data_IF_510028018385
#
_entry.id   IF_510028018385
#
_cell.length_a   1.000
_cell.length_b   1.000
_cell.length_c   1.000
_cell.angle_alpha   90.00
_cell.angle_beta   90.00
_cell.angle_gamma   90.00
#
_symmetry.space_group_name_H-M   'P 1'
#
loop_
_entity.id
_entity.type
_entity.pdbx_description
1 polymer ?
#
# COMPACT_ATOMS: atom_id res chain seq x y z
N UNK A 1 -8.75 1.98 -22.41
CA UNK A 1 -8.93 1.74 -21.58
C UNK A 1 -8.00 0.53 -20.68
N UNK A 2 -8.52 -0.49 -20.82
CA UNK A 2 -8.31 -1.94 -20.86
C UNK A 2 -6.98 -2.14 -20.12
N UNK A 3 -5.89 -1.68 -20.50
CA UNK A 3 -4.38 -2.21 -20.51
C UNK A 3 -4.12 -0.90 -19.35
N UNK A 4 -4.70 -0.01 -18.78
CA UNK A 4 -4.16 0.66 -17.28
C UNK A 4 -4.96 -0.12 -16.56
N UNK A 5 -6.07 -0.55 -16.35
CA UNK A 5 -6.67 -1.22 -15.31
C UNK A 5 -5.89 -2.99 -15.01
N UNK A 6 -5.09 -3.24 -16.01
CA UNK A 6 -4.50 -4.59 -15.85
C UNK A 6 -3.29 -4.11 -15.55
N UNK A 7 -2.49 -2.91 -15.48
CA UNK A 7 -1.40 -2.61 -14.76
C UNK A 7 -1.50 -2.60 -13.29
N UNK A 8 -3.02 -1.83 -12.78
CA UNK A 8 -2.98 -1.48 -11.54
C UNK A 8 -3.50 -3.20 -11.06
N UNK A 9 -3.97 -3.60 -11.64
CA UNK A 9 -4.18 -5.36 -10.76
C UNK A 9 -2.89 -6.36 -10.71
N UNK A 10 -2.05 -6.38 -11.70
CA UNK A 10 -0.87 -6.90 -11.79
C UNK A 10 0.08 -6.64 -10.76
N UNK A 11 0.12 -5.09 -10.57
CA UNK A 11 1.05 -4.14 -9.22
C UNK A 11 0.55 -4.96 -7.99
N UNK A 12 -1.22 -5.15 -7.71
CA UNK A 12 -1.03 -5.48 -6.48
C UNK A 12 -1.18 -6.94 -6.52
N UNK A 13 -0.76 -7.68 -7.45
CA UNK A 13 -0.78 -8.88 -7.46
C UNK A 13 0.85 -9.29 -7.29
N UNK A 14 1.39 -8.50 -7.87
CA UNK A 14 3.18 -8.52 -7.03
C UNK A 14 3.39 -8.00 -5.75
N UNK A 15 2.60 -7.39 -5.46
CA UNK A 15 2.85 -6.79 -4.17
C UNK A 15 2.71 -8.07 -3.25
N UNK A 16 1.17 -8.85 -3.59
CA UNK A 16 0.45 -9.70 -2.12
C UNK A 16 1.55 -11.23 -2.72
N UNK A 17 2.15 -11.29 -3.79
CA UNK A 17 3.33 -12.64 -4.21
C UNK A 17 4.25 -12.12 -3.26
N UNK A 18 5.12 -10.80 -3.37
CA UNK A 18 6.00 -10.51 -2.49
C UNK A 18 5.76 -10.83 -1.12
N UNK A 19 4.75 -10.41 -0.73
CA UNK A 19 4.79 -10.57 0.69
C UNK A 19 4.42 -12.01 1.00
N UNK A 20 3.30 -12.89 0.07
CA UNK A 20 3.04 -14.54 0.12
C UNK A 20 4.75 -15.23 0.28
N UNK A 21 5.43 -14.72 -0.80
CA UNK A 21 6.74 -15.33 -0.66
C UNK A 21 7.56 -15.31 0.95
N UNK A 22 7.54 -14.04 1.23
CA UNK A 22 8.54 -13.72 2.56
C UNK A 22 7.23 -14.12 3.90
N UNK A 23 6.30 -14.65 3.84
CA UNK A 23 5.29 -15.06 4.78
C UNK A 23 6.19 -17.18 4.54
N UNK A 24 6.78 -17.85 3.08
CA UNK A 24 7.42 -18.79 3.48
C UNK A 24 8.47 -19.53 3.63
N UNK A 25 9.44 -17.96 4.11
CA UNK A 25 10.23 -18.03 4.58
C UNK A 25 10.87 -18.16 6.06
N UNK A 26 11.34 -19.11 6.49
CA UNK A 26 11.54 -19.55 7.97
C UNK A 26 12.37 -18.72 8.96
N UNK A 27 12.03 -18.58 9.99
CA UNK A 27 12.39 -17.51 11.00
C UNK A 27 14.27 -17.33 11.27
N UNK A 28 14.38 -16.49 10.22
CA UNK A 28 15.73 -15.85 10.62
C UNK A 28 15.89 -14.28 11.17
N UNK A 29 16.67 -13.85 11.90
CA UNK A 29 16.56 -12.52 12.17
C UNK A 29 16.33 -11.24 10.91
N UNK A 30 17.64 -12.17 9.65
CA UNK A 30 16.97 -11.02 8.49
C UNK A 30 15.94 -11.33 8.05
N UNK A 31 15.32 -11.89 8.09
CA UNK A 31 13.50 -11.94 7.36
C UNK A 31 12.73 -10.67 8.47
N UNK A 32 13.51 -10.16 9.62
CA UNK A 32 12.33 -9.24 9.78
C UNK A 32 12.64 -7.68 9.24
N UNK A 33 13.96 -7.92 9.23
CA UNK A 33 14.43 -6.41 8.02
C UNK A 33 14.54 -7.12 6.78
N UNK A 34 14.67 -7.73 5.90
CA UNK A 34 13.83 -7.93 4.60
C UNK A 34 12.57 -7.60 4.57
N UNK A 35 11.62 -8.16 5.46
CA UNK A 35 10.17 -7.61 5.91
C UNK A 35 9.70 -6.47 5.74
N UNK A 36 10.38 -5.67 6.88
CA UNK A 36 10.32 -4.53 6.86
C UNK A 36 10.79 -3.41 5.68
N UNK A 37 11.55 -4.04 4.85
CA UNK A 37 12.27 -3.15 3.70
C UNK A 37 11.27 -3.74 2.61
N UNK A 38 10.76 -4.77 2.22
CA UNK A 38 9.41 -4.72 1.62
C UNK A 38 8.34 -3.83 1.76
N UNK A 39 7.22 -4.22 3.19
CA UNK A 39 6.07 -3.39 3.40
C UNK A 39 6.82 -1.86 3.30
N UNK A 40 8.11 -1.36 3.37
CA UNK A 40 8.39 0.29 3.29
C UNK A 40 8.44 0.23 1.71
N UNK A 41 9.08 -0.50 0.66
CA UNK A 41 8.82 -0.13 -0.46
C UNK A 41 7.66 -0.18 -1.06
N UNK A 42 7.00 -1.43 -0.96
CA UNK A 42 5.50 -1.48 -1.00
C UNK A 42 5.15 0.00 -0.90
N UNK A 43 4.69 0.72 0.85
CA UNK A 43 4.01 1.93 1.08
C UNK A 43 5.14 3.02 -0.06
N UNK A 44 5.97 3.03 -0.62
CA UNK A 44 6.75 4.07 -1.13
C UNK A 44 5.63 3.72 -2.26
N UNK A 45 5.70 2.76 -3.14
CA UNK A 45 5.29 2.84 -4.04
C UNK A 45 3.90 3.36 -4.52
N UNK A 46 3.13 2.56 -3.01
CA UNK A 46 1.56 3.11 -3.01
C UNK A 46 1.52 4.33 -3.50
N UNK A 47 2.52 5.31 -2.49
CA UNK A 47 2.36 6.74 -2.67
C UNK A 47 2.48 7.33 -4.24
N UNK A 48 3.80 6.58 -4.60
CA UNK A 48 4.41 7.23 -5.73
C UNK A 48 2.90 7.22 -6.87
N UNK A 49 2.23 5.88 -7.00
CA UNK A 49 1.29 5.41 -7.78
C UNK A 49 -0.22 6.20 -7.51
N UNK A 50 -0.37 6.75 -6.85
CA UNK A 50 -1.59 7.60 -6.29
C UNK A 50 -1.44 9.07 -6.72
N UNK A 51 0.15 9.33 -6.71
CA UNK A 51 0.34 10.59 -6.90
C UNK A 51 0.49 10.64 -9.10
N UNK A 52 1.14 9.31 -9.65
CA UNK A 52 0.96 9.17 -11.13
C UNK A 52 -0.82 9.24 -11.11
N UNK A 53 -1.32 8.73 -10.47
CA UNK A 53 -2.97 8.86 -11.06
C UNK A 53 -3.38 10.05 -11.40
N UNK A 54 -3.29 10.49 -9.80
CA UNK A 54 -3.45 12.51 -9.95
C UNK A 54 -2.81 13.00 -11.21
N UNK A 55 -1.89 12.80 -11.49
CA UNK A 55 -1.01 13.47 -12.23
C UNK A 55 -1.95 13.44 -13.84
N UNK A 56 -1.97 12.05 -14.26
CA UNK A 56 -2.81 11.65 -15.40
C UNK A 56 -3.97 12.39 -15.45
N UNK A 57 -4.83 12.31 -14.49
CA UNK A 57 -6.67 12.63 -14.36
C UNK A 57 -6.54 14.29 -14.26
N UNK A 58 -5.52 15.18 -14.76
CA UNK A 58 -5.32 16.09 -13.98
C UNK A 58 -6.10 17.26 -15.18
N UNK A 59 -6.78 16.78 -16.45
CA UNK A 59 -7.74 17.11 -17.21
C UNK A 59 -8.81 17.03 -16.70
N UNK A 60 -9.36 16.19 -15.97
CA UNK A 60 -10.53 16.58 -14.92
C UNK A 60 -10.83 16.88 -13.57
N UNK A 61 -11.88 17.96 -13.59
CA UNK A 61 -11.74 19.36 -12.65
C UNK A 61 -11.86 18.91 -11.88
N UNK A 62 -11.98 17.76 -10.88
CA UNK A 62 -12.15 17.20 -9.55
C UNK A 62 -10.69 16.61 -8.94
N UNK A 63 -9.59 17.62 -8.66
CA UNK A 63 -8.49 17.40 -8.09
C UNK A 63 -8.81 16.36 -6.59
N UNK A 64 -9.78 17.22 -5.99
CA UNK A 64 -10.02 16.88 -4.49
C UNK A 64 -10.19 15.37 -4.53
N UNK A 65 -10.66 15.09 -5.25
CA UNK A 65 -10.99 13.27 -4.97
C UNK A 65 -9.75 12.58 -5.20
N UNK A 66 -9.40 13.40 -5.63
CA UNK A 66 -8.15 12.47 -6.17
C UNK A 66 -6.86 12.44 -4.91
N UNK A 67 -7.30 13.57 -4.55
CA UNK A 67 -5.68 14.07 -3.31
C UNK A 67 -6.19 13.14 -2.00
N UNK A 68 -7.77 12.30 -1.97
CA UNK A 68 -7.96 11.34 -1.03
C UNK A 68 -7.07 10.16 -0.98
N UNK A 69 -7.07 9.33 -2.62
CA UNK A 69 -6.03 8.53 -2.40
C UNK A 69 -4.70 8.28 -2.02
N UNK A 70 -4.06 10.02 -2.54
CA UNK A 70 -2.72 10.13 -1.99
C UNK A 70 -2.46 10.11 -0.23
N UNK A 71 -3.56 10.60 0.26
CA UNK A 71 -3.73 10.90 1.98
C UNK A 71 -4.15 9.57 2.45
N UNK A 72 -4.32 8.53 2.08
CA UNK A 72 -4.57 7.51 2.13
C UNK A 72 -3.57 6.30 1.74
N UNK A 73 -2.41 6.76 1.07
CA UNK A 73 -1.36 5.93 1.12
C UNK A 73 0.01 6.94 1.92
N UNK A 74 -0.23 7.98 2.19
CA UNK A 74 0.20 8.97 3.24
C UNK A 74 0.49 8.14 4.47
N UNK A 75 -0.95 8.20 5.12
CA UNK A 75 -1.47 7.62 6.09
C UNK A 75 -0.62 5.97 6.10
N UNK A 76 -1.05 5.27 4.88
CA UNK A 76 -0.42 3.65 5.19
C UNK A 76 1.13 4.19 5.50
N UNK A 77 1.96 4.94 4.68
CA UNK A 77 3.09 4.94 4.95
C UNK A 77 3.95 5.03 6.61
N UNK A 78 3.33 6.13 7.07
CA UNK A 78 3.28 6.61 8.20
C UNK A 78 3.11 5.59 9.46
N UNK A 79 1.72 4.81 9.31
CA UNK A 79 1.38 3.97 9.77
C UNK A 79 2.37 2.30 9.70
N UNK A 80 2.50 2.16 8.34
CA UNK A 80 3.70 1.21 8.49
C UNK A 80 5.29 1.53 8.84
N UNK A 81 6.30 3.19 8.90
CA UNK A 81 7.26 3.27 9.47
C UNK A 81 6.57 3.02 11.39
N UNK A 82 5.49 3.31 11.73
CA UNK A 82 5.15 3.28 13.26
C UNK A 82 5.08 2.04 13.58
N UNK A 83 4.83 1.07 12.78
CA UNK A 83 4.64 -0.13 13.43
C UNK A 83 5.98 -1.11 13.16
N UNK A 84 7.08 -0.80 12.33
CA UNK A 84 8.17 -1.32 12.33
C UNK A 84 8.88 -0.54 13.69
N UNK A 85 9.10 0.52 13.32
CA UNK A 85 10.09 1.11 14.52
C UNK A 85 9.66 0.31 15.95
N UNK A 86 8.15 0.38 16.32
CA UNK A 86 7.26 0.44 17.58
C UNK A 86 7.47 -1.47 18.08
N UNK A 87 7.86 -2.27 16.70
CA UNK A 87 7.59 -3.97 16.65
C UNK A 87 9.29 -3.97 16.75
N UNK A 88 9.96 -3.74 16.30
CA UNK A 88 11.64 -3.56 16.40
C UNK A 88 12.00 -3.28 17.11
N UNK A 89 12.20 -1.63 17.48
CA UNK A 89 13.10 -1.49 19.04
C UNK A 89 12.31 -1.17 20.25
N UNK A 90 10.78 -1.28 20.21
CA UNK A 90 9.90 -0.98 21.70
C UNK A 90 9.43 -2.51 22.21
N UNK A 91 8.59 -2.95 21.49
CA UNK A 91 7.93 -4.47 22.06
C UNK A 91 8.53 -6.12 21.69
N UNK A 92 9.80 -5.39 20.73
CA UNK A 92 11.02 -6.71 20.10
C UNK A 92 9.83 -8.34 19.86
N UNK A 93 9.10 -7.67 19.07
CA UNK A 93 8.37 -8.42 18.21
C UNK A 93 8.74 -9.94 17.98
N UNK A 94 7.92 -10.77 17.57
CA UNK A 94 8.73 -11.94 16.88
C UNK A 94 8.24 -12.40 15.79
N UNK A 95 9.03 -12.10 15.04
CA UNK A 95 8.73 -12.39 12.98
C UNK A 95 6.77 -12.51 12.56
N UNK A 96 6.37 -13.28 13.40
CA UNK A 96 5.03 -14.23 13.16
C UNK A 96 4.38 -12.83 13.56
N UNK A 97 4.67 -12.43 14.70
CA UNK A 97 3.29 -10.98 15.10
C UNK A 97 3.83 -9.99 13.93
N UNK A 98 5.15 -9.29 13.74
CA UNK A 98 5.19 -8.78 12.58
C UNK A 98 4.87 -8.66 11.41
N UNK A 99 4.80 -9.66 10.93
CA UNK A 99 4.27 -10.46 9.43
C UNK A 99 2.48 -10.22 9.42
N UNK A 100 2.14 -10.86 10.34
CA UNK A 100 0.80 -10.89 10.55
C UNK A 100 -0.10 -9.18 10.70
N UNK A 101 0.75 -8.24 11.64
CA UNK A 101 0.54 -6.94 11.79
C UNK A 101 0.78 -6.98 10.32
N UNK A 102 1.92 -6.47 9.93
CA UNK A 102 1.71 -5.84 8.61
C UNK A 102 1.20 -6.11 7.64
N UNK A 103 0.28 -7.57 7.58
CA UNK A 103 -0.61 -8.29 6.23
C UNK A 103 -1.72 -7.40 6.68
N UNK A 104 -2.02 -7.45 7.98
CA UNK A 104 -3.41 -7.06 8.68
C UNK A 104 -3.67 -5.13 8.01
N UNK A 105 -2.27 -4.71 8.16
CA UNK A 105 -2.51 -3.25 8.08
C UNK A 105 -2.28 -2.55 6.69
N UNK A 106 -1.73 -3.92 5.55
CA UNK A 106 -1.65 -3.86 3.92
C UNK A 106 -3.16 -4.34 3.21
N UNK A 107 -4.08 -5.29 3.92
CA UNK A 107 -5.10 -5.66 3.48
C UNK A 107 -6.43 -4.59 3.84
N UNK A 108 -6.23 -3.43 4.96
CA UNK A 108 -6.84 -2.66 5.18
C UNK A 108 -6.64 -1.42 4.38
N UNK A 109 -4.95 -0.82 3.91
CA UNK A 109 -5.04 -0.41 2.60
C UNK A 109 -5.07 -0.22 2.02
N UNK A 110 -4.66 -1.64 0.89
CA UNK A 110 -5.99 -2.21 -0.30
C UNK A 110 -7.48 -2.01 -0.41
N UNK A 111 -8.09 -2.35 0.73
CA UNK A 111 -9.57 -1.91 0.64
C UNK A 111 -10.04 -0.64 0.69
N UNK A 112 -8.87 0.70 1.31
CA UNK A 112 -9.50 1.58 1.41
C UNK A 112 -9.09 2.72 0.42
N UNK A 113 -7.88 1.79 -0.53
CA UNK A 113 -7.27 2.38 -1.38
C UNK A 113 -8.17 2.13 -2.49
N UNK A 114 -9.08 1.09 -3.04
CA UNK A 114 -9.82 0.51 -3.95
C UNK A 114 -11.37 1.44 -3.73
N UNK A 115 -11.63 1.63 -2.16
CA UNK A 115 -13.08 2.36 -2.42
C UNK A 115 -12.46 3.60 -2.87
N UNK A 116 -11.32 4.28 -2.03
CA UNK A 116 -11.15 5.72 -2.57
C UNK A 116 -10.77 5.72 -3.91
N UNK A 117 -10.32 4.74 -4.64
CA UNK A 117 -10.28 4.35 -6.20
C UNK A 117 -11.63 5.03 -6.76
N UNK A 118 -12.80 4.07 -6.48
CA UNK A 118 -13.88 3.61 -7.05
C UNK A 118 -14.67 4.88 -6.61
N UNK A 119 -14.69 5.40 -5.58
CA UNK A 119 -15.37 7.28 -5.14
C UNK A 119 -14.83 8.00 -6.30
N UNK A 120 -13.59 8.09 -6.59
CA UNK A 120 -12.74 9.21 -7.24
C UNK A 120 -13.04 9.09 -8.53
N UNK A 121 -13.58 7.92 -9.17
CA UNK A 121 -14.13 7.65 -10.84
C UNK A 121 -15.31 7.91 -10.80
N UNK A 122 -16.57 7.60 -9.90
CA UNK A 122 -17.47 7.77 -9.57
C UNK A 122 -17.58 9.29 -9.85
N UNK A 123 -17.54 10.08 -9.16
CA UNK A 123 -17.41 11.64 -8.66
C UNK A 123 -17.12 11.83 -9.76
N UNK A 124 -15.95 11.82 -10.71
CA UNK A 124 -15.46 12.39 -11.61
C UNK A 124 -16.11 11.48 -13.02
N UNK A 125 -16.88 10.62 -12.93
CA UNK A 125 -17.81 10.41 -14.38
C UNK A 125 -19.18 10.95 -14.44
N UNK A 126 -20.02 11.98 -13.49
CA UNK A 126 -21.14 12.53 -12.98
C UNK A 126 -21.03 14.13 -13.66
N UNK A 127 -19.93 14.70 -13.80
CA UNK A 127 -19.65 15.69 -13.75
C UNK A 127 -18.91 15.80 -15.17
#
# INVERSE_FOLDING_TARGET
MKNKNLLYISFVGIIIALSAIMFLLNDTKDNLFWTTYIFLIVSILGVFFSCVIVTFKHKSKNIASNLVLITISIIYFVLNVLISILCINVLKCTFKVYISLSIITFTIFIILWIVGYCSSNYINSQD
#
